data_IF_119067184844
#
_entry.id   IF_119067184844
#
_cell.length_a   1.000
_cell.length_b   1.000
_cell.length_c   1.000
_cell.angle_alpha   90.00
_cell.angle_beta   90.00
_cell.angle_gamma   90.00
#
_symmetry.space_group_name_H-M   'P 1'
#
loop_
_entity.id
_entity.type
_entity.pdbx_description
1 polymer ?
#
# COMPACT_ATOMS: atom_id res chain seq x y z
N UNK A 1 12.56 -0.89 -14.05
CA UNK A 1 11.68 -0.90 -14.18
C UNK A 1 11.16 -0.85 -16.00
N UNK A 2 10.58 -2.12 -16.61
CA UNK A 2 10.88 -1.95 -18.08
C UNK A 2 9.49 -1.71 -18.61
N UNK A 3 8.75 -1.40 -17.62
CA UNK A 3 7.58 -0.56 -18.15
C UNK A 3 7.41 0.96 -18.41
N UNK A 4 8.52 1.62 -18.22
CA UNK A 4 8.51 3.18 -18.21
C UNK A 4 9.39 3.42 -19.15
N UNK A 5 9.91 1.96 -20.37
CA UNK A 5 10.32 2.30 -21.47
C UNK A 5 9.11 2.53 -22.51
N UNK A 6 8.14 2.38 -22.26
CA UNK A 6 7.26 2.79 -23.35
C UNK A 6 6.38 4.01 -23.36
N UNK A 7 6.82 4.75 -22.37
CA UNK A 7 6.37 5.80 -22.07
C UNK A 7 4.98 6.84 -22.15
N UNK A 8 3.98 5.69 -22.34
CA UNK A 8 2.95 5.93 -22.85
C UNK A 8 1.52 6.10 -21.51
N UNK A 9 2.39 6.23 -20.31
CA UNK A 9 1.45 6.17 -18.98
C UNK A 9 0.53 5.17 -18.68
N UNK A 10 0.47 3.98 -19.39
CA UNK A 10 -0.31 3.09 -19.15
C UNK A 10 -0.26 2.42 -17.45
N UNK A 11 -1.18 2.15 -16.62
CA UNK A 11 -0.76 2.18 -15.71
C UNK A 11 0.02 0.47 -15.26
N UNK A 12 0.78 0.44 -14.42
CA UNK A 12 1.64 -0.63 -14.55
C UNK A 12 1.07 -1.45 -12.91
N UNK A 13 1.73 -2.60 -12.98
CA UNK A 13 1.18 -4.34 -11.72
C UNK A 13 1.93 -5.15 -12.44
N UNK A 14 2.52 -6.02 -11.13
CA UNK A 14 3.17 -7.09 -11.18
C UNK A 14 3.08 -8.14 -10.70
N UNK A 15 3.76 -8.89 -10.68
CA UNK A 15 3.25 -10.14 -9.47
C UNK A 15 3.85 -10.40 -8.30
N UNK A 16 5.38 -9.68 -8.81
CA UNK A 16 6.73 -9.80 -7.47
C UNK A 16 6.59 -8.11 -7.01
N UNK A 17 5.63 -7.37 -7.37
CA UNK A 17 5.15 -5.95 -6.82
C UNK A 17 4.00 -6.76 -6.00
N UNK A 18 3.02 -7.30 -6.30
CA UNK A 18 1.85 -7.66 -5.24
C UNK A 18 2.24 -8.48 -4.33
N UNK A 19 3.39 -9.92 -4.42
CA UNK A 19 4.33 -10.62 -3.32
C UNK A 19 5.19 -9.37 -2.24
N UNK A 20 5.62 -8.40 -2.88
CA UNK A 20 6.15 -7.76 -1.98
C UNK A 20 5.51 -6.50 -1.28
N UNK A 21 4.32 -5.87 -1.74
CA UNK A 21 3.04 -5.55 -1.20
C UNK A 21 2.48 -6.23 -0.39
N UNK A 22 2.40 -7.72 -0.39
CA UNK A 22 1.67 -8.75 0.96
C UNK A 22 2.63 -8.39 2.29
N UNK A 23 4.18 -8.82 1.72
CA UNK A 23 4.94 -8.69 2.62
C UNK A 23 4.95 -7.20 3.98
N UNK A 24 4.42 -6.51 3.27
CA UNK A 24 4.22 -5.07 4.18
C UNK A 24 3.15 -5.06 4.44
N UNK A 25 2.55 -5.54 3.76
CA UNK A 25 1.19 -5.56 4.40
C UNK A 25 0.69 -6.33 5.74
N UNK A 26 1.28 -7.78 5.64
CA UNK A 26 1.69 -8.37 6.97
C UNK A 26 2.10 -8.19 8.20
N UNK A 27 3.25 -7.44 7.77
CA UNK A 27 4.09 -6.35 8.60
C UNK A 27 5.49 -7.12 9.27
N UNK A 28 6.08 -6.36 8.43
CA UNK A 28 7.86 -6.39 8.94
C UNK A 28 8.10 -5.19 9.27
N UNK A 29 7.52 -4.62 10.21
CA UNK A 29 8.49 -3.06 10.61
C UNK A 29 7.68 -1.56 10.60
N UNK A 30 6.48 -1.41 8.97
CA UNK A 30 6.21 -0.61 9.02
C UNK A 30 4.65 -0.26 8.61
N UNK A 31 3.80 -1.19 9.53
CA UNK A 31 1.86 -0.80 9.14
C UNK A 31 1.24 -1.63 9.93
N UNK A 32 0.85 -1.18 10.97
CA UNK A 32 0.01 -1.40 12.35
C UNK A 32 -1.75 -1.79 11.62
N UNK A 33 -1.94 -1.47 10.26
CA UNK A 33 -3.55 -1.45 10.12
C UNK A 33 -4.11 -2.80 10.67
N UNK A 34 -3.28 -3.94 10.23
CA UNK A 34 -3.89 -5.25 10.38
C UNK A 34 -4.11 -4.93 11.85
N UNK A 35 -3.28 -5.23 12.85
CA UNK A 35 -3.60 -4.72 14.55
C UNK A 35 -4.83 -4.39 14.65
N UNK A 36 -4.76 -2.66 13.98
CA UNK A 36 -5.93 -1.80 14.67
C UNK A 36 -6.94 -2.12 14.06
N UNK A 37 -7.02 -2.90 13.01
CA UNK A 37 -8.81 -3.53 12.59
C UNK A 37 -9.26 -4.46 13.06
N UNK A 38 -8.11 -5.49 13.66
CA UNK A 38 -8.24 -6.72 14.45
C UNK A 38 -8.63 -6.17 15.72
N UNK A 39 -8.45 -4.97 16.24
CA UNK A 39 -8.63 -4.58 17.58
C UNK A 39 -10.49 -3.94 17.92
N UNK A 40 -10.23 -3.29 17.00
CA UNK A 40 -11.72 -2.61 16.58
C UNK A 40 -12.49 -3.74 16.30
N UNK A 41 -12.31 -4.73 15.64
CA UNK A 41 -13.70 -5.82 15.37
C UNK A 41 -13.34 -6.39 17.09
N UNK A 42 -12.34 -6.93 17.63
CA UNK A 42 -11.98 -7.99 18.95
C UNK A 42 -13.30 -6.25 19.95
N UNK A 43 -12.92 -5.14 20.37
CA UNK A 43 -13.80 -4.32 20.60
C UNK A 43 -15.08 -4.33 20.67
N UNK A 44 -15.87 -4.56 19.55
CA UNK A 44 -16.80 -4.14 18.87
C UNK A 44 -17.55 -5.68 19.39
N UNK A 45 -17.30 -6.84 18.73
CA UNK A 45 -17.77 -7.96 19.19
C UNK A 45 -17.59 -8.40 20.65
N UNK A 46 -16.61 -7.85 21.57
CA UNK A 46 -16.64 -8.48 23.13
C UNK A 46 -17.85 -7.64 23.75
N UNK A 47 -18.21 -6.35 22.95
CA UNK A 47 -19.05 -5.55 23.77
C UNK A 47 -20.60 -5.87 23.97
N UNK A 48 -20.63 -7.02 23.00
CA UNK A 48 -22.44 -7.49 22.89
C UNK A 48 -22.58 -8.84 22.47
N UNK A 49 -23.15 -9.33 22.60
CA UNK A 49 -23.65 -11.28 22.40
C UNK A 49 -24.05 -10.76 20.68
N UNK A 50 -25.22 -9.84 19.91
CA UNK A 50 -25.69 -9.60 19.14
C UNK A 50 -24.99 -8.46 18.23
N UNK A 51 -23.47 -7.85 18.84
CA UNK A 51 -22.54 -7.10 17.95
C UNK A 51 -22.47 -7.81 16.56
N UNK A 52 -22.38 -6.37 15.51
CA UNK A 52 -22.55 -6.64 14.14
C UNK A 52 -21.62 -5.87 14.20
N UNK A 53 -20.98 -6.06 12.72
CA UNK A 53 -20.17 -5.52 11.76
C UNK A 53 -21.19 -4.02 10.92
N UNK A 54 -22.08 -2.73 11.25
CA UNK A 54 -22.87 -2.69 11.25
C UNK A 54 -21.98 -1.23 10.64
N UNK A 55 -22.67 0.19 9.88
CA UNK A 55 -22.38 0.99 9.38
C UNK A 55 -21.44 2.25 10.89
N UNK A 56 -22.12 1.76 11.84
CA UNK A 56 -21.06 2.84 13.30
C UNK A 56 -19.96 2.19 13.06
N UNK A 57 -19.63 0.74 13.54
CA UNK A 57 -18.34 0.06 13.72
C UNK A 57 -17.48 0.84 12.17
N UNK A 58 -17.84 0.64 10.88
CA UNK A 58 -17.20 0.97 9.87
C UNK A 58 -16.83 2.62 9.77
N UNK A 59 -17.91 3.32 10.46
CA UNK A 59 -17.41 4.96 10.24
C UNK A 59 -16.47 5.23 11.15
N UNK A 60 -16.61 4.27 12.65
CA UNK A 60 -15.68 4.36 13.83
C UNK A 60 -14.35 4.00 13.46
N UNK A 61 -14.51 2.89 12.72
CA UNK A 61 -12.56 2.36 11.68
C UNK A 61 -12.31 3.07 10.85
N UNK A 62 -12.90 3.47 10.40
CA UNK A 62 -12.44 5.02 8.97
C UNK A 62 -11.43 5.95 9.84
N UNK A 63 -12.53 6.55 11.20
CA UNK A 63 -11.74 7.56 11.89
C UNK A 63 -10.24 6.85 12.44
N UNK A 64 -10.22 5.68 13.36
CA UNK A 64 -8.96 5.25 13.85
C UNK A 64 -8.00 4.95 12.66
N UNK A 65 -8.36 4.48 10.95
CA UNK A 65 -7.83 4.28 9.73
C UNK A 65 -7.12 5.63 9.62
N UNK A 66 -7.88 6.94 9.84
CA UNK A 66 -6.96 8.21 9.04
C UNK A 66 -5.75 8.79 9.82
N UNK A 67 -5.66 8.33 10.97
CA UNK A 67 -4.71 8.95 12.12
C UNK A 67 -3.39 7.09 11.80
N UNK A 68 -3.71 6.45 10.80
CA UNK A 68 -2.54 5.68 10.24
C UNK A 68 -1.91 5.88 9.27
N UNK A 69 -0.68 5.64 9.04
CA UNK A 69 0.15 5.51 8.45
C UNK A 69 0.17 4.64 7.16
N UNK A 70 0.11 5.13 6.43
CA UNK A 70 0.45 4.06 4.45
C UNK A 70 1.31 3.72 5.19
N UNK A 71 1.63 2.10 4.22
CA UNK A 71 2.57 0.95 4.53
C UNK A 71 3.76 1.99 3.52
N UNK A 72 4.82 1.62 4.13
CA UNK A 72 6.12 1.75 3.24
C UNK A 72 7.08 1.14 2.83
N UNK A 73 7.69 1.34 1.70
CA UNK A 73 8.76 0.38 1.47
C UNK A 73 10.25 0.32 1.72
N UNK A 74 10.14 0.82 2.85
CA UNK A 74 11.42 1.47 3.62
C UNK A 74 12.39 0.73 4.65
N UNK A 75 12.00 -0.77 4.40
CA UNK A 75 12.96 -1.66 5.22
C UNK A 75 14.36 -1.91 4.13
N UNK A 76 15.35 -2.00 4.98
CA UNK A 76 16.67 -1.95 4.40
C UNK A 76 16.68 -3.10 3.64
N UNK A 77 16.04 -3.84 3.61
CA UNK A 77 15.99 -5.24 2.14
C UNK A 77 15.08 -4.46 1.17
N UNK A 78 14.27 -3.51 1.21
CA UNK A 78 13.82 -2.67 0.44
C UNK A 78 14.62 -1.83 -0.68
N UNK A 79 15.54 -1.77 0.14
CA UNK A 79 16.96 -0.30 -0.56
C UNK A 79 17.64 -1.23 -1.60
N UNK A 80 17.98 -2.35 -0.93
CA UNK A 80 18.64 -3.35 -1.82
C UNK A 80 17.55 -4.36 -3.16
N UNK A 81 16.53 -4.64 -2.66
CA UNK A 81 15.70 -4.72 -4.10
C UNK A 81 15.34 -4.04 -4.98
N UNK A 82 15.78 -3.04 -4.99
CA UNK A 82 15.15 -1.80 -5.86
C UNK A 82 13.48 -1.43 -5.64
N UNK A 83 13.06 -2.07 -4.49
CA UNK A 83 11.37 -1.95 -4.25
C UNK A 83 11.84 -0.16 -3.86
N UNK A 84 12.94 0.03 -3.09
CA UNK A 84 12.71 1.60 -2.19
C UNK A 84 12.52 2.43 -4.06
N UNK A 85 13.12 2.18 -4.94
CA UNK A 85 13.29 3.03 -6.23
C UNK A 85 12.11 2.98 -6.90
N UNK A 86 11.60 1.41 -7.05
CA UNK A 86 10.58 1.36 -8.12
C UNK A 86 9.08 2.00 -7.57
N UNK A 87 8.76 1.82 -6.15
CA UNK A 87 7.62 2.43 -5.60
C UNK A 87 8.17 3.40 -4.51
N UNK A 88 7.96 5.24 -5.16
CA UNK A 88 8.83 5.77 -4.42
C UNK A 88 7.89 5.89 -2.91
N UNK A 89 6.49 5.86 -2.80
CA UNK A 89 5.48 5.35 -1.63
C UNK A 89 4.21 4.80 -1.97
N UNK A 90 3.61 4.60 -0.60
CA UNK A 90 2.11 4.15 -1.27
C UNK A 90 1.35 5.97 -1.20
N UNK A 91 0.83 5.91 -2.67
CA UNK A 91 0.09 7.62 -2.27
C UNK A 91 -0.95 7.02 -1.97
N UNK A 92 -2.23 5.99 -2.10
CA UNK A 92 -3.30 5.45 -1.71
C UNK A 92 -3.57 4.03 -1.60
N UNK A 93 -4.08 3.73 -0.63
CA UNK A 93 -4.98 2.48 0.12
C UNK A 93 -6.43 2.41 0.00
N UNK A 94 -6.91 1.40 -0.58
CA UNK A 94 -8.13 0.67 -0.46
C UNK A 94 -8.38 -0.18 0.39
N UNK A 95 -8.95 -0.79 1.32
CA UNK A 95 -9.23 -2.15 2.42
C UNK A 95 -10.72 -2.54 1.91
N UNK A 96 -10.90 -3.46 1.39
CA UNK A 96 -12.15 -4.25 1.68
C UNK A 96 -12.12 -5.45 2.69
N UNK A 97 -13.03 -5.87 2.88
CA UNK A 97 -13.87 -6.73 4.19
C UNK A 97 -14.59 -7.87 2.74
N UNK A 98 -13.70 -8.41 2.68
CA UNK A 98 -14.40 -10.20 1.37
C UNK A 98 -15.06 -11.03 1.71
N UNK A 99 -14.16 -11.43 3.15
CA UNK A 99 -15.06 -12.60 4.21
C UNK A 99 -15.40 -12.25 5.44
N UNK A 100 -16.11 -12.54 6.00
CA UNK A 100 -16.28 -12.53 7.57
C UNK A 100 -17.35 -13.27 7.85
N UNK A 101 -16.47 -14.33 9.46
CA UNK A 101 -16.71 -15.57 9.81
C UNK A 101 -16.90 -15.00 11.17
N UNK A 102 -18.14 -15.54 12.46
CA UNK A 102 -17.72 -15.45 13.53
C UNK A 102 -18.06 -16.52 13.63
N UNK A 103 -17.39 -17.10 15.17
CA UNK A 103 -17.94 -18.62 15.78
C UNK A 103 -17.93 -18.22 17.47
N UNK A 104 -18.48 -18.80 18.25
CA UNK A 104 -19.14 -18.68 19.33
C UNK A 104 -17.81 -18.32 20.14
N UNK A 105 -16.68 -18.10 19.99
CA UNK A 105 -15.88 -18.02 21.14
C UNK A 105 -14.32 -16.72 20.24
N UNK A 106 -14.91 -16.99 18.78
CA UNK A 106 -13.49 -16.18 17.45
C UNK A 106 -14.67 -15.48 16.66
N UNK A 107 -13.33 -15.28 15.80
CA UNK A 107 -13.91 -15.02 14.50
C UNK A 107 -12.40 -14.70 13.42
N UNK A 108 -13.08 -15.30 12.15
CA UNK A 108 -12.06 -14.70 11.13
C UNK A 108 -12.31 -13.67 9.97
N UNK A 109 -11.50 -13.60 9.08
CA UNK A 109 -11.46 -12.35 8.21
C UNK A 109 -10.88 -12.63 7.33
N UNK A 110 -11.30 -12.19 5.90
CA UNK A 110 -9.88 -11.64 5.09
C UNK A 110 -10.43 -10.40 4.50
N UNK A 111 -8.93 -10.06 4.19
CA UNK A 111 -8.70 -8.59 3.76
C UNK A 111 -8.66 -8.32 2.33
N UNK A 112 -9.06 -7.72 1.70
CA UNK A 112 -8.21 -7.56 0.15
C UNK A 112 -7.75 -5.87 0.62
N UNK A 113 -6.58 -5.58 0.36
CA UNK A 113 -6.03 -4.33 -0.45
C UNK A 113 -5.27 -3.95 -1.38
N UNK A 114 -5.56 -2.51 -1.99
CA UNK A 114 -5.06 -2.39 -2.93
C UNK A 114 -4.49 -0.97 -2.69
N UNK A 115 -3.15 -1.11 -3.23
CA UNK A 115 -2.31 -0.11 -3.02
C UNK A 115 -2.38 0.43 -4.49
N UNK A 116 -2.04 2.26 -4.46
CA UNK A 116 -1.73 2.82 -5.55
C UNK A 116 -0.29 4.01 -5.03
N UNK A 117 0.55 4.08 -6.12
CA UNK A 117 1.45 4.99 -6.37
C UNK A 117 1.79 5.97 -7.59
N UNK A 118 2.25 6.79 -7.72
CA UNK A 118 2.73 7.37 -8.77
C UNK A 118 4.19 7.45 -9.10
N UNK A 119 4.14 7.18 -10.60
CA UNK A 119 5.52 7.18 -10.92
C UNK A 119 5.74 8.27 -11.95
N UNK A 120 5.79 9.09 -11.54
CA UNK A 120 6.52 10.72 -12.13
C UNK A 120 7.42 11.51 -11.16
N UNK A 121 8.45 11.84 -11.52
CA UNK A 121 9.66 12.42 -11.58
C UNK A 121 9.10 14.23 -11.25
N UNK A 122 9.49 14.95 -10.24
CA UNK A 122 10.00 16.14 -9.52
C UNK A 122 11.05 16.90 -9.78
N UNK A 123 10.98 18.10 -9.57
CA UNK A 123 12.87 18.82 -9.32
C UNK A 123 12.75 18.21 -8.11
N UNK A 124 12.05 17.96 -7.44
CA UNK A 124 12.58 17.34 -5.56
C UNK A 124 13.10 15.98 -5.83
N UNK A 125 12.71 15.25 -6.59
CA UNK A 125 13.36 14.16 -6.62
C UNK A 125 15.04 13.94 -7.25
N UNK A 126 14.97 14.68 -8.23
CA UNK A 126 16.30 14.87 -8.65
C UNK A 126 17.43 15.71 -7.93
N UNK A 127 16.69 16.29 -6.85
CA UNK A 127 17.67 17.54 -6.20
C UNK A 127 17.95 16.41 -4.63
N UNK A 128 17.22 15.81 -4.48
CA UNK A 128 16.73 14.72 -3.48
C UNK A 128 18.52 14.69 -3.23
N UNK A 129 19.70 14.75 -1.62
CA UNK A 129 20.55 13.68 -0.92
C UNK A 129 20.95 11.97 -2.26
N UNK A 130 19.98 11.61 -1.50
CA UNK A 130 20.06 10.32 -2.01
C UNK A 130 19.83 10.15 -3.55
N UNK A 131 18.92 10.75 -3.82
CA UNK A 131 18.31 9.93 -5.32
C UNK A 131 19.32 10.86 -6.71
N UNK A 132 19.91 12.22 -6.22
CA UNK A 132 20.67 12.77 -7.07
C UNK A 132 21.77 12.08 -7.75
N UNK A 133 22.54 11.30 -7.03
CA UNK A 133 23.43 10.35 -7.50
C UNK A 133 23.24 9.21 -8.01
N UNK A 134 21.52 8.67 -8.50
CA UNK A 134 21.56 7.99 -9.61
C UNK A 134 21.06 8.38 -10.74
N UNK A 135 22.05 8.24 -11.39
CA UNK A 135 22.30 8.72 -13.11
C UNK A 135 20.70 8.04 -13.38
N UNK A 136 20.04 7.14 -13.78
CA UNK A 136 18.45 6.69 -13.99
C UNK A 136 17.48 7.68 -13.54
N UNK A 137 17.53 7.98 -12.44
CA UNK A 137 16.54 9.23 -12.05
C UNK A 137 16.82 10.40 -12.92
N UNK A 138 17.90 10.99 -13.16
CA UNK A 138 17.62 11.96 -14.42
C UNK A 138 17.70 12.03 -15.69
N UNK A 139 17.82 10.70 -15.90
CA UNK A 139 17.80 10.19 -17.64
C UNK A 139 16.06 9.83 -17.45
N UNK A 140 15.59 9.87 -16.75
CA UNK A 140 14.11 9.65 -16.13
C UNK A 140 13.57 10.55 -16.24
N UNK A 141 13.60 11.69 -15.34
CA UNK A 141 13.29 12.98 -15.27
C UNK A 141 13.52 14.54 -17.07
N UNK A 142 14.54 13.51 -17.52
CA UNK A 142 14.79 14.22 -18.54
C UNK A 142 13.56 13.75 -19.94
N UNK A 143 13.00 12.54 -19.75
CA UNK A 143 12.39 11.74 -20.78
C UNK A 143 10.86 12.07 -20.35
N UNK A 144 10.20 12.49 -18.89
CA UNK A 144 9.66 12.86 -18.55
C UNK A 144 9.13 14.22 -18.77
N UNK A 145 10.12 14.80 -19.10
CA UNK A 145 10.10 16.56 -19.30
C UNK A 145 10.54 17.57 -20.29
N UNK A 146 11.35 16.57 -21.40
CA UNK A 146 12.04 17.46 -22.25
C UNK A 146 10.69 16.77 -23.63
N UNK A 147 10.40 18.28 -23.94
CA UNK A 147 9.10 18.19 -25.32
C UNK A 147 9.20 17.07 -26.13
N UNK A 148 10.44 17.20 -26.56
CA UNK A 148 10.66 16.08 -28.03
C UNK A 148 10.80 14.38 -27.27
N UNK A 149 10.15 13.95 -26.16
CA UNK A 149 10.21 12.74 -25.45
C UNK A 149 8.73 12.79 -24.81
N UNK A 150 8.58 13.21 -23.96
CA UNK A 150 7.40 14.06 -23.66
C UNK A 150 6.52 12.25 -22.61
N UNK A 151 7.14 11.47 -22.29
CA UNK A 151 7.24 10.11 -21.45
C UNK A 151 6.58 10.42 -20.61
N UNK A 152 5.22 9.82 -20.23
CA UNK A 152 3.57 10.35 -19.55
C UNK A 152 3.99 9.31 -18.09
N UNK A 153 3.97 10.30 -16.77
CA UNK A 153 3.75 9.69 -15.81
C UNK A 153 3.42 8.84 -15.96
N UNK A 154 3.13 7.65 -14.96
CA UNK A 154 2.23 6.76 -14.86
C UNK A 154 1.85 5.66 -13.14
N UNK A 155 0.17 5.43 -13.26
CA UNK A 155 0.32 4.69 -11.58
C UNK A 155 0.72 3.55 -11.59
N UNK A 156 1.25 3.36 -10.60
CA UNK A 156 1.78 1.62 -10.24
C UNK A 156 0.63 1.13 -8.95
N UNK A 157 0.35 -0.07 -9.57
CA UNK A 157 -1.02 -0.43 -8.56
C UNK A 157 -0.63 -1.72 -8.41
N UNK A 158 -0.85 -2.15 -6.77
CA UNK A 158 -0.56 -2.94 -6.09
C UNK A 158 -1.78 -3.83 -5.36
N UNK A 159 -1.92 -5.04 -4.87
CA UNK A 159 -2.77 -6.17 -4.91
C UNK A 159 -2.53 -6.91 -3.68
N UNK A 160 -3.20 -7.39 -2.40
CA UNK A 160 -2.70 -7.81 -1.10
C UNK A 160 -4.10 -8.69 -0.64
N UNK A 161 -3.59 -9.63 -0.38
CA UNK A 161 -4.44 -10.21 0.73
C UNK A 161 -4.42 -10.75 2.00
N UNK A 162 -4.84 -10.41 2.95
CA UNK A 162 -4.79 -10.71 4.21
C UNK A 162 -5.90 -11.50 4.96
N UNK A 163 -5.70 -12.57 5.87
CA UNK A 163 -6.21 -13.32 6.69
C UNK A 163 -5.92 -12.62 8.27
N UNK A 164 -7.24 -12.42 8.78
CA UNK A 164 -7.19 -11.60 10.01
C UNK A 164 -8.01 -12.70 11.11
N UNK A 165 -7.44 -12.98 12.40
CA UNK A 165 -8.20 -13.66 13.34
C UNK A 165 -8.53 -13.13 14.49
N UNK A 166 -9.59 -13.40 15.45
CA UNK A 166 -9.37 -12.92 16.67
C UNK A 166 -10.49 -13.80 17.63
N UNK A 167 -10.36 -13.22 18.86
CA UNK A 167 -11.00 -14.06 19.62
C UNK A 167 -12.09 -12.88 20.87
N UNK A 168 -13.33 -13.75 20.81
CA UNK A 168 -14.38 -12.97 21.99
C UNK A 168 -14.78 -13.72 23.21
#
# INVERSE_FOLDING_TARGET
>A
IDHFHYGNGQPWTDELLNRAYAEIIIGIGTNDVLMKIRDEINKQLHSKRDARLDYLFFARLKSVMQDSKLPKFNRYIDRVNGLGISVHDIYAQKIKLMRFQRYAKSWEGTLFFKGQDHFGLGKEDITNVLYKNFRFFRIWFFLQHHCDYAYKPFMTNLNAHAHIKGSI
#
